data_IF_055050527434
#
_entry.id   IF_055050527434
#
_cell.length_a   1.000
_cell.length_b   1.000
_cell.length_c   1.000
_cell.angle_alpha   90.00
_cell.angle_beta   90.00
_cell.angle_gamma   90.00
#
_symmetry.space_group_name_H-M   'P 1'
#
loop_
_entity.id
_entity.type
_entity.pdbx_description
1 polymer ?
#
# COMPACT_ATOMS: atom_id res chain seq x y z
N UNK A 1 -14.72 -13.12 22.69
CA UNK A 1 -13.31 -12.08 22.66
C UNK A 1 -13.51 -11.24 21.99
N UNK A 2 -13.11 -10.23 22.14
CA UNK A 2 -13.96 -8.92 21.23
C UNK A 2 -12.50 -8.65 20.38
N UNK A 3 -12.46 -8.36 19.61
CA UNK A 3 -11.24 -6.89 18.85
C UNK A 3 -11.48 -5.79 18.49
N UNK A 4 -11.09 -4.60 18.82
CA UNK A 4 -11.54 -3.50 17.63
C UNK A 4 -10.23 -2.92 16.86
N UNK A 5 -10.35 -2.45 16.01
CA UNK A 5 -9.48 -2.08 14.85
C UNK A 5 -9.98 -0.36 14.97
N UNK A 6 -8.94 0.56 14.83
CA UNK A 6 -9.37 1.87 14.36
C UNK A 6 -8.05 2.47 13.61
N UNK A 7 -8.29 3.28 12.99
CA UNK A 7 -7.61 4.24 12.30
C UNK A 7 -6.89 5.73 13.17
N UNK A 8 -7.83 5.96 13.91
CA UNK A 8 -7.39 6.74 14.87
C UNK A 8 -6.74 6.04 16.40
N UNK A 9 -5.56 7.23 17.36
CA UNK A 9 -4.77 7.39 18.03
C UNK A 9 -5.85 7.15 19.01
N UNK A 10 -5.39 6.16 20.05
CA UNK A 10 -6.38 6.08 21.28
C UNK A 10 -6.93 7.65 22.00
N UNK A 11 -5.83 8.41 21.84
CA UNK A 11 -6.15 9.64 22.59
C UNK A 11 -7.49 10.53 21.86
N UNK A 12 -7.32 10.66 20.73
CA UNK A 12 -8.58 11.05 20.02
C UNK A 12 -10.35 10.24 19.78
N UNK A 13 -10.24 9.01 20.81
CA UNK A 13 -10.94 8.35 20.65
C UNK A 13 -11.88 8.48 21.99
N UNK A 14 -13.21 8.91 22.07
CA UNK A 14 -14.16 8.59 23.36
C UNK A 14 -14.20 7.35 24.07
N UNK A 15 -13.25 7.38 25.05
CA UNK A 15 -12.91 6.64 26.06
C UNK A 15 -13.83 5.88 26.70
N UNK A 16 -14.92 6.62 27.17
CA UNK A 16 -16.41 6.55 27.76
C UNK A 16 -17.28 5.66 27.28
N UNK A 17 -17.62 5.27 25.84
CA UNK A 17 -18.10 4.18 24.74
C UNK A 17 -17.04 2.85 24.09
N UNK A 18 -15.86 2.80 24.93
CA UNK A 18 -15.13 1.98 24.80
C UNK A 18 -15.06 0.67 25.26
N UNK A 19 -14.97 -0.26 25.25
CA UNK A 19 -14.68 -1.44 26.21
C UNK A 19 -13.21 -1.21 27.13
N UNK A 20 -13.40 -1.75 28.26
CA UNK A 20 -11.88 -1.69 29.00
C UNK A 20 -11.05 -2.47 28.51
N UNK A 21 -10.10 -1.52 27.77
CA UNK A 21 -8.95 -2.07 26.68
C UNK A 21 -7.87 -2.98 27.53
N UNK A 22 -7.83 -4.19 27.81
CA UNK A 22 -6.14 -4.53 28.45
C UNK A 22 -5.18 -4.28 27.49
N UNK A 23 -5.54 -4.36 26.41
CA UNK A 23 -3.99 -4.57 25.56
C UNK A 23 -4.43 -3.43 24.74
N UNK A 24 -3.36 -2.92 24.12
CA UNK A 24 -3.66 -1.99 22.94
C UNK A 24 -2.20 -1.83 22.07
N UNK A 25 -2.11 -2.23 20.88
CA UNK A 25 -1.32 -2.69 20.23
C UNK A 25 -0.79 -1.67 18.70
N UNK A 26 -0.29 -0.47 19.02
CA UNK A 26 -0.12 0.08 17.95
C UNK A 26 0.36 -0.32 16.40
N UNK A 27 -0.01 0.11 15.23
CA UNK A 27 0.61 -0.32 13.75
C UNK A 27 1.00 0.41 13.39
N UNK A 28 2.66 0.96 13.47
CA UNK A 28 3.75 1.62 13.09
C UNK A 28 4.03 0.92 11.35
N UNK A 29 4.09 2.13 11.06
CA UNK A 29 4.86 2.07 9.81
C UNK A 29 5.94 1.25 9.31
N UNK A 30 5.98 0.26 8.50
CA UNK A 30 6.86 -1.00 8.40
C UNK A 30 8.45 -0.19 8.19
N UNK A 31 9.27 -0.58 8.48
CA UNK A 31 10.84 -0.08 8.08
C UNK A 31 11.15 -1.01 7.09
N UNK A 32 11.94 -0.74 6.12
CA UNK A 32 12.71 -0.53 4.63
C UNK A 32 12.70 -2.35 4.75
N UNK A 33 13.25 -3.17 6.20
CA UNK A 33 13.43 -4.45 5.98
C UNK A 33 12.27 -5.18 6.11
N UNK A 34 11.25 -4.27 6.94
CA UNK A 34 9.72 -5.16 6.76
C UNK A 34 8.93 -5.12 5.64
N UNK A 35 9.06 -3.57 5.11
CA UNK A 35 8.82 -3.75 3.18
C UNK A 35 9.27 -4.76 2.64
N UNK A 36 10.55 -4.84 2.63
CA UNK A 36 10.78 -5.87 1.75
C UNK A 36 10.47 -7.27 2.17
N UNK A 37 10.48 -8.14 3.47
CA UNK A 37 9.10 -8.88 3.37
C UNK A 37 7.62 -8.77 3.15
N UNK A 38 7.26 -7.56 3.09
CA UNK A 38 5.74 -7.87 2.62
C UNK A 38 5.86 -7.53 1.28
N UNK A 39 6.75 -7.05 0.44
CA UNK A 39 6.57 -7.13 -1.24
C UNK A 39 6.35 -8.67 -1.20
N UNK A 40 7.82 -9.35 -0.90
CA UNK A 40 8.60 -10.41 -1.40
C UNK A 40 7.00 -11.63 -0.88
N UNK A 41 6.34 -11.50 0.28
CA UNK A 41 4.94 -12.03 0.62
C UNK A 41 4.24 -11.52 -0.29
N UNK A 42 3.70 -10.54 -0.45
CA UNK A 42 2.31 -9.93 -1.27
C UNK A 42 2.36 -10.08 -2.97
N UNK A 43 3.59 -10.47 -3.28
CA UNK A 43 4.15 -10.47 -4.82
C UNK A 43 3.10 -12.24 -4.50
N UNK A 44 2.15 -12.46 -5.88
CA UNK A 44 1.08 -13.40 -5.95
C UNK A 44 2.38 -14.50 -6.56
N UNK A 45 2.81 -15.84 -6.04
CA UNK A 45 3.52 -16.63 -6.88
C UNK A 45 2.93 -17.75 -8.20
N UNK A 46 1.19 -17.02 -8.33
CA UNK A 46 0.76 -17.04 -9.64
C UNK A 46 0.72 -16.48 -10.88
N UNK A 47 1.98 -14.76 -10.59
CA UNK A 47 1.97 -14.36 -11.42
C UNK A 47 3.03 -14.80 -12.41
N UNK A 48 3.03 -14.74 -13.50
CA UNK A 48 4.55 -14.09 -14.60
C UNK A 48 5.20 -13.32 -14.16
N UNK A 49 5.71 -13.40 -12.90
CA UNK A 49 6.86 -12.81 -12.14
C UNK A 49 8.15 -13.17 -13.18
N UNK A 50 8.63 -11.85 -13.71
CA UNK A 50 10.38 -11.71 -14.05
C UNK A 50 10.90 -12.32 -13.24
N UNK A 51 12.13 -12.56 -13.64
CA UNK A 51 13.20 -13.22 -12.30
C UNK A 51 14.15 -12.33 -11.95
N UNK A 52 13.93 -10.91 -12.37
CA UNK A 52 14.86 -9.92 -12.28
C UNK A 52 13.80 -8.94 -11.41
N UNK A 53 13.02 -8.80 -10.62
CA UNK A 53 12.55 -8.03 -9.26
C UNK A 53 13.41 -7.99 -8.38
N UNK A 54 13.66 -6.62 -8.51
CA UNK A 54 14.53 -6.04 -6.84
C UNK A 54 13.81 -5.41 -6.34
N UNK A 55 12.98 -6.42 -5.57
CA UNK A 55 12.13 -5.95 -4.01
C UNK A 55 12.84 -4.95 -3.06
N UNK A 56 14.14 -4.97 -3.12
CA UNK A 56 15.23 -3.77 -1.97
C UNK A 56 14.81 -2.73 -2.59
N UNK A 57 15.09 -1.73 -4.08
CA UNK A 57 15.07 -0.90 -4.82
C UNK A 57 13.77 -0.25 -4.05
N UNK A 58 12.57 -1.28 -4.55
CA UNK A 58 11.18 -0.60 -4.02
C UNK A 58 10.88 -0.40 -2.64
N UNK A 59 11.63 -1.41 -1.55
CA UNK A 59 11.17 -0.91 -0.02
C UNK A 59 11.94 0.28 0.26
N UNK A 60 12.73 0.62 -0.57
CA UNK A 60 14.38 1.38 -0.22
C UNK A 60 13.59 3.12 -0.59
N UNK A 61 12.86 2.73 -2.40
CA UNK A 61 12.88 3.74 -2.85
C UNK A 61 11.26 4.55 -2.10
N UNK A 62 10.34 3.32 -2.02
CA UNK A 62 8.72 3.90 -1.57
C UNK A 62 8.72 3.53 -0.39
N UNK A 63 8.00 4.67 0.88
CA UNK A 63 7.82 4.33 1.95
C UNK A 63 6.65 4.51 2.16
N UNK A 64 6.29 3.13 1.81
CA UNK A 64 4.57 2.66 1.53
C UNK A 64 4.37 1.87 2.95
N UNK A 65 2.89 1.96 3.57
CA UNK A 65 2.23 0.95 4.20
C UNK A 65 1.89 -0.56 3.63
N UNK A 66 1.72 -1.41 4.41
CA UNK A 66 1.64 -2.46 3.39
C UNK A 66 0.17 -2.85 2.66
N UNK A 67 -0.87 -1.84 2.98
CA UNK A 67 -2.07 -1.94 2.68
C UNK A 67 -1.55 -0.59 1.05
N UNK A 68 -0.66 0.21 1.06
CA UNK A 68 -0.46 0.57 -0.31
C UNK A 68 0.67 -0.05 -1.32
N UNK A 69 1.72 -1.16 -0.92
CA UNK A 69 2.40 -2.21 -1.09
C UNK A 69 1.07 -3.30 -1.83
N UNK A 70 0.19 -3.68 -1.41
CA UNK A 70 -0.78 -5.01 -1.47
C UNK A 70 -1.59 -4.02 -3.01
N UNK A 71 -1.74 -2.49 -2.98
CA UNK A 71 -2.65 -1.82 -3.82
C UNK A 71 -1.89 -1.75 -5.21
N UNK A 72 -0.52 -1.56 -4.84
CA UNK A 72 0.12 -1.59 -6.06
C UNK A 72 0.53 -2.98 -6.78
N UNK A 73 0.81 -3.94 -6.05
CA UNK A 73 0.60 -5.57 -6.76
C UNK A 73 -0.66 -5.79 -7.29
N UNK A 74 -1.67 -5.12 -6.84
CA UNK A 74 -3.12 -5.26 -7.32
C UNK A 74 -3.18 -4.86 -8.61
N UNK A 75 -2.79 -3.04 -8.41
CA UNK A 75 -3.24 -3.00 -9.69
C UNK A 75 -2.33 -3.36 -10.64
N UNK A 76 -1.07 -3.63 -10.52
CA UNK A 76 0.25 -4.33 -11.41
C UNK A 76 -0.80 -5.74 -12.00
N UNK A 77 -1.06 -6.38 -11.37
CA UNK A 77 -1.70 -7.83 -11.43
C UNK A 77 -3.08 -7.44 -12.23
N UNK A 78 -3.52 -6.31 -12.57
CA UNK A 78 -4.91 -6.25 -12.83
C UNK A 78 -4.59 -5.42 -14.70
N UNK A 79 -3.52 -4.72 -14.42
CA UNK A 79 -3.24 -4.53 -15.93
C UNK A 79 -2.41 -5.66 -16.73
N UNK A 80 -1.71 -6.43 -16.09
CA UNK A 80 -1.68 -7.88 -17.08
C UNK A 80 -2.70 -8.52 -17.36
N UNK A 81 -3.44 -8.44 -16.27
CA UNK A 81 -4.68 -9.56 -16.48
C UNK A 81 -5.81 -8.69 -17.87
N UNK A 82 -5.33 -7.29 -18.17
CA UNK A 82 -5.72 -7.01 -19.46
C UNK A 82 -7.11 -6.05 -18.70
N UNK A 83 -6.68 -5.53 -17.89
CA UNK A 83 -7.31 -4.57 -16.97
C UNK A 83 -7.39 -2.91 -17.77
N UNK A 84 -8.26 -2.55 -18.43
CA UNK A 84 -8.29 -0.84 -18.89
C UNK A 84 -7.92 0.23 -18.05
N UNK A 85 -6.18 0.03 -17.79
CA UNK A 85 -6.00 0.89 -16.65
C UNK A 85 -5.04 2.19 -17.75
N UNK A 86 -5.47 3.09 -18.41
CA UNK A 86 -5.27 4.12 -19.55
C UNK A 86 -4.68 4.71 -19.76
N UNK A 87 -3.37 4.11 -19.20
CA UNK A 87 -2.06 4.59 -19.73
C UNK A 87 -0.99 3.47 -19.32
N UNK A 88 -0.85 2.06 -19.14
CA UNK A 88 0.08 1.50 -19.43
C UNK A 88 -0.37 -0.07 -20.28
N UNK A 89 0.55 -0.04 -21.35
CA UNK A 89 0.90 -1.06 -22.60
C UNK A 89 1.11 -2.15 -21.84
N UNK A 90 0.21 -3.12 -21.76
CA UNK A 90 -0.03 -4.92 -21.21
C UNK A 90 0.81 -5.74 -21.55
N UNK A 91 2.10 -5.62 -20.45
CA UNK A 91 3.18 -6.47 -20.58
C UNK A 91 2.71 -7.89 -19.82
N UNK A 92 3.40 -8.74 -20.90
CA UNK A 92 2.61 -10.45 -20.47
C UNK A 92 3.59 -10.92 -19.04
N UNK A 93 4.35 -9.78 -18.90
CA UNK A 93 4.89 -10.67 -17.52
C UNK A 93 5.51 -8.98 -16.45
N UNK A 94 5.07 -9.31 -15.01
CA UNK A 94 5.54 -8.43 -13.68
C UNK A 94 6.97 -8.42 -13.89
N UNK A 95 7.08 -7.06 -14.41
CA UNK A 95 8.51 -6.55 -14.71
C UNK A 95 8.91 -5.32 -13.47
N UNK A 96 10.17 -5.02 -13.20
CA UNK A 96 10.30 -4.30 -11.87
C UNK A 96 9.92 -2.28 -12.18
N UNK A 97 10.17 -2.34 -13.62
CA UNK A 97 9.61 -1.24 -14.54
C UNK A 97 7.93 -0.98 -14.23
N UNK A 98 7.72 -1.88 -14.31
CA UNK A 98 5.52 -1.98 -14.25
C UNK A 98 5.29 -1.54 -12.74
N UNK A 99 5.93 -2.03 -11.99
CA UNK A 99 6.03 -1.84 -10.58
C UNK A 99 6.61 -0.41 -9.90
N UNK A 100 7.60 0.02 -10.31
CA UNK A 100 8.01 1.36 -10.25
C UNK A 100 6.89 1.99 -10.50
N UNK A 101 6.00 2.04 -12.26
CA UNK A 101 5.46 3.35 -12.82
C UNK A 101 4.20 2.68 -11.97
N UNK A 102 3.66 1.96 -11.33
CA UNK A 102 2.22 2.09 -10.68
C UNK A 102 2.48 2.69 -9.44
N UNK A 103 3.85 2.21 -8.90
CA UNK A 103 4.05 3.03 -7.42
C UNK A 103 4.26 4.25 -7.43
N UNK A 104 4.42 5.12 -8.85
CA UNK A 104 5.00 6.34 -8.91
C UNK A 104 3.30 7.29 -8.90
N UNK A 105 2.24 6.07 -9.95
CA UNK A 105 1.14 6.43 -10.14
C UNK A 105 0.30 7.08 -8.82
N UNK A 106 0.47 5.67 -8.10
CA UNK A 106 0.14 5.74 -6.52
C UNK A 106 0.53 7.07 -5.69
N UNK A 107 1.81 7.19 -5.57
CA UNK A 107 2.29 7.87 -5.25
C UNK A 107 1.40 9.32 -5.81
N UNK A 108 1.86 9.72 -7.01
CA UNK A 108 0.90 11.19 -7.58
C UNK A 108 -0.69 11.16 -6.80
N UNK A 109 -1.52 9.91 -7.15
CA UNK A 109 -2.51 9.79 -6.25
C UNK A 109 -2.83 10.13 -5.27
N UNK A 110 -1.77 9.77 -4.02
CA UNK A 110 -1.88 10.22 -2.65
C UNK A 110 -1.74 11.41 -2.37
N UNK A 111 -0.63 12.10 -3.42
CA UNK A 111 -0.14 13.77 -3.20
C UNK A 111 -1.93 14.71 -3.38
N UNK A 112 -2.08 13.75 -4.84
CA UNK A 112 -3.29 14.98 -5.03
C UNK A 112 -4.64 14.51 -4.49
N UNK A 113 -4.41 13.23 -4.12
CA UNK A 113 -5.88 13.48 -2.93
C UNK A 113 -5.66 14.33 -1.57
N UNK A 114 -3.83 14.13 -1.25
CA UNK A 114 -3.96 15.13 0.31
C UNK A 114 -4.26 16.65 -0.21
N UNK A 115 -4.10 16.87 -1.23
CA UNK A 115 -4.10 18.37 -1.75
C UNK A 115 -5.26 18.63 -1.63
N UNK A 116 -6.72 17.98 -2.21
CA UNK A 116 -7.86 18.46 -1.91
C UNK A 116 -8.65 17.95 -0.98
N UNK A 117 -8.05 16.81 0.37
CA UNK A 117 -8.70 17.16 1.58
C UNK A 117 -8.36 18.51 2.63
N UNK A 118 -7.16 18.60 1.99
CA UNK A 118 -6.92 20.42 2.73
C UNK A 118 -7.56 21.20 2.33
N UNK A 119 -7.62 21.39 1.08
CA UNK A 119 -8.75 22.67 0.69
C UNK A 119 -10.24 22.28 1.26
N UNK A 120 -10.77 21.11 1.07
CA UNK A 120 -12.31 20.76 2.00
C UNK A 120 -12.32 20.98 3.18
N UNK A 121 -11.20 21.24 4.20
CA UNK A 121 -11.64 21.08 5.40
C UNK A 121 -11.18 22.45 6.01
N UNK A 122 -11.10 23.21 4.81
CA UNK A 122 -11.21 25.01 5.71
C UNK A 122 -12.27 25.84 4.61
N UNK A 123 -13.45 24.89 4.24
CA UNK A 123 -14.86 24.82 3.68
C UNK A 123 -16.06 24.73 4.31
#
# INVERSE_FOLDING_TARGET
>A
MTILTTRYEIGLLDLSRLPKMRYVVPLWTPSVNLREKIWSKLLPKKLPVSSSIDVKKLAERFSFTGGDIGSVICTAAEIIAGGDNANIQSPSSVTTELLEQVAETHLKKMNQSMGHSIQSMFQ
#
